data_IF_371112426307
#
_entry.id   IF_371112426307
#
_cell.length_a   1.000
_cell.length_b   1.000
_cell.length_c   1.000
_cell.angle_alpha   90.00
_cell.angle_beta   90.00
_cell.angle_gamma   90.00
#
_symmetry.space_group_name_H-M   'P 1'
#
loop_
_entity.id
_entity.type
_entity.pdbx_description
1 polymer ?
#
# COMPACT_ATOMS: atom_id res chain seq x y z
N UNK A 1 -15.67 27.24 -10.45
CA UNK A 1 -16.03 25.85 -10.55
C UNK A 1 -14.67 25.44 -9.30
N UNK A 2 -14.34 24.52 -8.20
CA UNK A 2 -13.56 24.69 -6.75
C UNK A 2 -12.65 24.10 -7.13
N UNK A 3 -11.10 24.02 -7.93
CA UNK A 3 -9.99 23.32 -8.41
C UNK A 3 -9.43 23.05 -6.88
N UNK A 4 -9.71 23.29 -6.07
CA UNK A 4 -9.25 22.54 -4.39
C UNK A 4 -9.27 21.09 -4.48
N UNK A 5 -10.55 20.64 -5.46
CA UNK A 5 -10.16 19.04 -5.12
C UNK A 5 -9.61 18.11 -6.34
N UNK A 6 -8.80 19.10 -7.36
CA UNK A 6 -8.06 18.61 -8.37
C UNK A 6 -6.74 17.96 -7.72
N UNK A 7 -5.67 18.74 -7.53
CA UNK A 7 -4.55 18.37 -7.29
C UNK A 7 -4.50 17.64 -5.73
N UNK A 8 -5.41 17.38 -5.00
CA UNK A 8 -5.46 16.54 -4.17
C UNK A 8 -5.71 14.87 -4.49
N UNK A 9 -6.97 15.69 -5.04
CA UNK A 9 -7.70 13.74 -5.62
C UNK A 9 -6.41 13.10 -6.85
N UNK A 10 -5.92 13.56 -7.54
CA UNK A 10 -5.06 13.54 -8.50
C UNK A 10 -3.66 12.93 -7.20
N UNK A 11 -3.07 13.86 -6.40
CA UNK A 11 -1.96 12.65 -5.37
C UNK A 11 -2.89 11.56 -4.74
N UNK A 12 -4.10 11.47 -4.13
CA UNK A 12 -4.03 10.68 -3.44
C UNK A 12 -4.98 8.87 -4.62
N UNK A 13 -4.87 9.68 -5.76
CA UNK A 13 -4.95 8.48 -6.49
C UNK A 13 -3.69 7.63 -7.14
N UNK A 14 -2.64 8.69 -7.46
CA UNK A 14 -1.56 8.50 -7.82
C UNK A 14 -0.64 7.93 -7.17
N UNK A 15 -1.25 7.81 -5.80
CA UNK A 15 -0.30 7.39 -4.57
C UNK A 15 -1.32 5.88 -4.34
N UNK A 16 -2.45 5.77 -4.87
CA UNK A 16 -3.36 4.27 -4.68
C UNK A 16 -2.89 3.19 -5.99
N UNK A 17 -2.17 3.84 -7.35
CA UNK A 17 -1.29 3.18 -7.75
C UNK A 17 -0.32 2.71 -7.60
N UNK A 18 0.39 3.68 -6.86
CA UNK A 18 1.67 3.10 -6.33
C UNK A 18 1.82 1.94 -5.36
N UNK A 19 0.79 1.71 -4.64
CA UNK A 19 0.65 0.59 -3.63
C UNK A 19 -0.08 -0.29 -4.77
N UNK A 20 -0.77 -0.33 -5.53
CA UNK A 20 -1.23 -1.69 -6.29
C UNK A 20 0.08 -2.05 -7.31
N UNK A 21 0.97 -0.87 -7.70
CA UNK A 21 1.70 -1.44 -8.22
C UNK A 21 3.03 -2.17 -7.55
N UNK A 22 3.24 -1.60 -6.63
CA UNK A 22 4.43 -2.22 -4.91
C UNK A 22 3.56 -3.65 -4.50
N UNK A 23 2.16 -4.01 -4.55
CA UNK A 23 1.69 -4.91 -4.13
C UNK A 23 1.09 -6.45 -4.63
N UNK A 24 0.85 -5.54 -6.21
CA UNK A 24 0.10 -6.46 -7.12
C UNK A 24 -0.98 -7.18 -6.66
N UNK A 25 -1.70 -6.35 -5.55
CA UNK A 25 -3.16 -6.13 -5.40
C UNK A 25 -4.07 -4.92 -5.73
N UNK A 26 -5.35 -5.17 -6.09
CA UNK A 26 -6.38 -4.54 -6.20
C UNK A 26 -6.58 -3.36 -5.67
N UNK A 27 -6.72 -2.12 -6.06
CA UNK A 27 -7.11 -1.29 -5.08
C UNK A 27 -8.35 -1.29 -3.71
N UNK A 28 -9.20 -1.70 -4.46
CA UNK A 28 -10.25 -2.43 -3.77
C UNK A 28 -10.28 -3.87 -3.48
N UNK A 29 -9.96 -4.60 -2.99
CA UNK A 29 -10.11 -6.35 -3.29
C UNK A 29 -11.50 -6.27 -1.74
N UNK A 30 -11.73 -7.52 -2.19
CA UNK A 30 -12.41 -8.04 -1.02
C UNK A 30 -13.57 -7.04 0.15
N UNK A 31 -13.74 -6.04 -0.42
CA UNK A 31 -14.24 -4.45 0.33
C UNK A 31 -12.96 -3.98 1.42
N UNK A 32 -11.92 -4.60 1.32
CA UNK A 32 -10.95 -3.74 1.70
C UNK A 32 -9.79 -2.91 0.92
N UNK A 33 -9.57 -1.45 1.64
CA UNK A 33 -8.58 -0.59 0.55
C UNK A 33 -7.31 -0.90 1.20
N UNK A 34 -6.37 -0.69 -0.08
CA UNK A 34 -4.70 -1.29 0.23
C UNK A 34 -3.81 -0.21 0.56
N UNK A 35 -4.85 1.32 0.95
CA UNK A 35 -4.38 2.35 1.21
C UNK A 35 -4.95 2.58 2.89
N UNK A 36 -5.69 1.55 3.29
CA UNK A 36 -6.58 1.00 4.79
C UNK A 36 -5.23 0.10 5.33
N UNK A 37 -4.84 -0.91 4.38
CA UNK A 37 -3.93 -1.50 5.22
C UNK A 37 -2.74 -1.37 4.91
N UNK A 38 -1.98 -0.77 4.25
CA UNK A 38 -0.82 0.27 4.44
C UNK A 38 -0.82 0.86 5.78
N UNK A 39 -1.59 1.57 5.62
CA UNK A 39 -1.57 2.86 6.78
C UNK A 39 -1.93 1.67 8.36
N UNK A 40 -2.32 0.83 8.16
CA UNK A 40 -2.51 -0.22 10.09
C UNK A 40 -1.05 -0.83 9.95
N UNK A 41 -0.57 -1.33 8.84
CA UNK A 41 1.14 -1.85 8.95
C UNK A 41 2.49 -0.85 8.85
N UNK A 42 2.10 0.45 8.76
CA UNK A 42 3.32 1.16 8.58
C UNK A 42 3.56 1.18 10.10
N UNK A 43 4.94 1.05 10.51
CA UNK A 43 5.33 1.11 11.65
C UNK A 43 7.02 1.74 11.39
N UNK A 44 6.87 2.99 11.51
CA UNK A 44 8.52 4.21 12.08
C UNK A 44 9.47 3.28 12.68
N UNK A 45 8.80 2.43 13.60
CA UNK A 45 9.90 2.13 14.70
C UNK A 45 10.76 0.99 14.08
N UNK A 46 10.03 0.14 13.41
CA UNK A 46 10.66 -1.27 12.15
C UNK A 46 11.51 -0.63 11.66
N UNK A 47 13.21 -0.79 12.05
CA UNK A 47 13.42 -0.90 10.67
C UNK A 47 14.57 -1.26 9.80
N UNK A 48 13.75 -2.44 9.46
CA UNK A 48 13.98 -2.91 8.56
C UNK A 48 12.97 -3.54 7.44
N UNK A 49 11.67 -3.12 7.38
CA UNK A 49 10.53 -2.86 6.31
C UNK A 49 9.47 -2.67 6.68
N UNK A 50 9.74 -1.47 7.77
CA UNK A 50 8.53 -0.39 8.31
C UNK A 50 7.24 -1.11 8.67
N UNK A 51 7.05 -2.48 9.06
CA UNK A 51 6.13 -3.18 8.90
C UNK A 51 5.49 -3.87 7.93
N UNK A 52 6.06 -3.33 6.65
CA UNK A 52 5.66 -3.00 5.26
C UNK A 52 5.72 -5.19 4.55
N UNK A 53 6.50 -5.97 5.43
CA UNK A 53 6.66 -6.77 4.23
C UNK A 53 5.56 -7.90 3.73
N UNK A 54 4.37 -8.06 4.70
CA UNK A 54 3.27 -8.93 3.83
C UNK A 54 2.52 -7.85 3.12
N UNK A 55 2.87 -6.32 2.97
CA UNK A 55 2.05 -5.85 1.86
C UNK A 55 2.79 -5.82 0.52
N UNK A 56 4.18 -5.63 0.27
CA UNK A 56 5.15 -5.56 -0.32
C UNK A 56 4.99 -6.99 -1.26
N UNK A 57 5.11 -6.63 -2.66
CA UNK A 57 5.10 -8.12 -3.84
C UNK A 57 6.33 -9.00 -3.38
N UNK A 58 6.32 -10.12 -3.25
CA UNK A 58 7.25 -10.92 -3.31
C UNK A 58 8.17 -11.02 -4.21
N UNK A 59 7.95 -10.70 -5.68
CA UNK A 59 9.10 -10.03 -6.94
C UNK A 59 9.65 -9.35 -6.72
N UNK A 60 8.61 -7.88 -5.36
CA UNK A 60 10.12 -7.07 -5.08
C UNK A 60 10.98 -7.24 -3.84
N UNK A 61 10.54 -8.16 -3.27
CA UNK A 61 11.25 -8.75 -2.14
C UNK A 61 11.02 -9.81 -1.86
N UNK A 62 12.32 -10.11 -1.37
CA UNK A 62 12.47 -12.43 -1.15
C UNK A 62 11.94 -12.49 0.43
N UNK A 63 10.63 -11.74 0.79
CA UNK A 63 10.16 -12.33 2.20
C UNK A 63 9.33 -13.00 2.10
N UNK A 64 9.66 -14.37 2.24
CA UNK A 64 9.37 -15.77 2.51
C UNK A 64 8.24 -15.84 3.49
N UNK A 65 7.73 -14.99 4.49
CA UNK A 65 7.44 -15.05 5.77
C UNK A 65 6.24 -14.89 5.94
N UNK A 66 5.30 -14.05 4.94
CA UNK A 66 3.96 -13.88 5.54
C UNK A 66 2.47 -14.78 4.91
N UNK A 67 3.27 -16.02 4.28
CA UNK A 67 2.16 -16.76 4.26
C UNK A 67 1.86 -18.37 4.86
N UNK A 68 2.97 -18.12 6.01
CA UNK A 68 3.13 -19.04 6.60
C UNK A 68 2.51 -18.62 8.56
N UNK A 69 1.34 -18.36 8.31
CA UNK A 69 0.37 -18.18 9.56
C UNK A 69 -0.83 -18.21 9.30
#
# INVERSE_FOLDING_TARGET
MTQQFSQKSELYSFGSVMLELLSRRLPLAKGRFIDREFRMAIDASNYDYYGLQCIIDLAIDDATICYRV
#
